data_IF_040539026545
#
_entry.id   IF_040539026545
#
_cell.length_a   1.000
_cell.length_b   1.000
_cell.length_c   1.000
_cell.angle_alpha   90.00
_cell.angle_beta   90.00
_cell.angle_gamma   90.00
#
_symmetry.space_group_name_H-M   'P 1'
#
loop_
_entity.id
_entity.type
_entity.pdbx_description
1 polymer ?
#
# COMPACT_ATOMS: atom_id res chain seq x y z
N UNK A 1 3.02 -18.41 -19.35
CA UNK A 1 3.07 -17.23 -18.21
C UNK A 1 1.63 -16.86 -17.34
N UNK A 2 1.25 -16.92 -18.90
CA UNK A 2 -0.52 -16.25 -18.28
C UNK A 2 -1.31 -17.50 -17.58
N UNK A 3 -1.00 -18.64 -18.38
CA UNK A 3 -1.84 -20.11 -17.49
C UNK A 3 -1.72 -20.01 -16.25
N UNK A 4 -0.22 -19.94 -15.52
CA UNK A 4 -0.10 -20.16 -14.10
C UNK A 4 -0.76 -18.63 -13.08
N UNK A 5 -0.87 -17.23 -13.81
CA UNK A 5 -1.69 -16.56 -13.30
C UNK A 5 -2.85 -16.94 -13.14
N UNK A 6 -3.83 -17.28 -14.70
CA UNK A 6 -4.93 -17.80 -14.12
C UNK A 6 -5.59 -18.95 -13.01
N UNK A 7 -4.54 -20.17 -12.70
CA UNK A 7 -4.30 -20.91 -12.18
C UNK A 7 -4.47 -20.22 -10.83
N UNK A 8 -3.53 -19.42 -10.96
CA UNK A 8 -3.03 -18.91 -9.05
C UNK A 8 -4.50 -17.84 -8.73
N UNK A 9 -5.07 -17.15 -9.60
CA UNK A 9 -6.03 -16.13 -9.47
C UNK A 9 -7.22 -17.14 -9.36
N UNK A 10 -7.47 -18.39 -9.41
CA UNK A 10 -8.66 -19.22 -9.39
C UNK A 10 -9.36 -19.33 -7.96
N UNK A 11 -10.59 -18.79 -7.66
CA UNK A 11 -11.21 -18.33 -6.15
C UNK A 11 -10.93 -19.61 -5.19
N UNK A 12 -11.19 -21.27 -6.28
CA UNK A 12 -11.28 -22.31 -5.42
C UNK A 12 -10.12 -22.74 -5.05
N UNK A 13 -8.50 -21.90 -5.16
CA UNK A 13 -7.25 -21.85 -5.20
C UNK A 13 -6.98 -21.02 -3.76
N UNK A 14 -7.62 -19.99 -3.91
CA UNK A 14 -7.16 -18.46 -3.33
C UNK A 14 -7.70 -19.13 -1.68
N UNK A 15 -9.60 -19.62 -1.72
CA UNK A 15 -9.95 -19.72 -0.81
C UNK A 15 -10.00 -21.43 0.34
N UNK A 16 -8.82 -22.06 -0.42
CA UNK A 16 -8.39 -23.24 0.62
C UNK A 16 -7.57 -22.87 1.71
N UNK A 17 -8.25 -23.55 2.90
CA UNK A 17 -7.80 -23.43 4.02
C UNK A 17 -6.72 -24.14 4.30
N UNK A 18 -5.57 -25.23 3.49
CA UNK A 18 -5.08 -26.11 3.44
C UNK A 18 -4.13 -26.13 2.10
N UNK A 19 -3.61 -24.97 2.04
CA UNK A 19 -2.76 -25.09 0.45
C UNK A 19 -1.37 -26.07 0.90
N UNK A 20 -1.38 -26.74 -0.19
CA UNK A 20 0.42 -27.09 0.26
C UNK A 20 1.14 -25.55 -0.42
N UNK A 21 2.47 -26.77 -0.08
CA UNK A 21 3.29 -25.43 0.48
C UNK A 21 3.50 -24.49 -0.88
N UNK A 22 4.02 -23.04 -0.71
CA UNK A 22 3.98 -22.22 -2.00
C UNK A 22 4.72 -22.62 -2.62
N UNK A 23 4.55 -22.74 -4.00
CA UNK A 23 5.34 -22.81 -5.35
C UNK A 23 6.86 -21.83 -4.94
N UNK A 24 7.61 -22.07 -5.01
CA UNK A 24 9.18 -21.22 -5.31
C UNK A 24 8.83 -20.35 -5.92
N UNK A 25 8.15 -20.68 -7.52
CA UNK A 25 8.25 -19.28 -8.35
C UNK A 25 7.04 -18.54 -8.07
N UNK A 26 5.94 -18.53 -7.23
CA UNK A 26 5.07 -17.70 -6.68
C UNK A 26 5.47 -17.22 -5.61
N UNK A 27 6.48 -17.80 -4.04
CA UNK A 27 7.00 -16.73 -3.48
C UNK A 27 7.94 -15.84 -3.87
N UNK A 28 8.94 -16.16 -5.08
CA UNK A 28 9.79 -14.97 -5.87
C UNK A 28 9.19 -13.59 -6.46
N UNK A 29 8.03 -14.78 -7.24
CA UNK A 29 7.22 -13.17 -7.85
C UNK A 29 6.32 -12.18 -6.51
N UNK A 30 6.33 -12.86 -5.66
CA UNK A 30 5.62 -11.87 -4.66
C UNK A 30 6.41 -11.29 -3.66
N UNK A 31 7.78 -11.52 -3.47
CA UNK A 31 8.79 -11.20 -2.61
C UNK A 31 9.63 -9.88 -3.92
N UNK A 32 9.25 -9.79 -5.11
CA UNK A 32 9.82 -9.10 -6.21
C UNK A 32 9.22 -7.98 -6.41
N UNK A 33 7.46 -8.49 -5.98
CA UNK A 33 6.01 -7.26 -5.76
C UNK A 33 6.37 -6.46 -4.41
N UNK A 34 6.73 -7.20 -3.23
CA UNK A 34 7.01 -6.72 -1.84
C UNK A 34 8.15 -5.65 -1.76
N UNK A 35 9.40 -6.25 -2.72
CA UNK A 35 10.70 -5.30 -2.45
C UNK A 35 10.03 -4.06 -3.58
N UNK A 36 9.39 -4.06 -4.50
CA UNK A 36 8.83 -2.92 -5.03
C UNK A 36 8.32 -2.04 -4.35
N UNK A 37 7.26 -2.76 -3.15
CA UNK A 37 6.34 -1.63 -2.72
C UNK A 37 7.53 -0.77 -1.79
N UNK A 38 9.04 -1.96 -0.94
CA UNK A 38 9.79 -0.91 -0.17
C UNK A 38 10.27 -0.12 -1.01
N UNK A 39 10.64 0.14 -2.30
CA UNK A 39 11.08 0.55 -3.20
C UNK A 39 10.34 2.08 -3.63
N UNK A 40 9.18 1.98 -3.57
CA UNK A 40 8.12 2.94 -3.62
C UNK A 40 7.91 3.91 -2.04
N UNK A 41 8.10 3.11 -0.97
CA UNK A 41 8.37 3.68 -0.05
C UNK A 41 9.01 4.96 0.31
N UNK A 42 10.42 4.29 0.00
CA UNK A 42 11.70 4.94 0.10
C UNK A 42 11.55 6.29 -0.66
N UNK A 43 11.21 6.19 -2.39
CA UNK A 43 10.65 7.39 -3.04
C UNK A 43 9.78 8.21 -2.29
N UNK A 44 8.60 7.53 -2.07
CA UNK A 44 7.63 8.44 -0.89
C UNK A 44 8.57 9.38 -0.14
N UNK A 45 8.99 8.27 0.77
CA UNK A 45 10.01 9.54 1.94
C UNK A 45 10.54 10.15 1.41
N UNK A 46 11.26 10.12 0.36
CA UNK A 46 12.09 11.51 -0.63
C UNK A 46 11.36 12.44 -0.70
N UNK A 47 10.16 11.92 -1.95
CA UNK A 47 8.94 12.95 -1.81
C UNK A 47 8.78 14.12 -1.09
N UNK A 48 8.62 13.72 0.47
CA UNK A 48 7.86 14.58 1.47
C UNK A 48 9.23 15.24 1.75
N UNK A 49 10.36 15.27 1.09
CA UNK A 49 11.00 16.64 1.28
C UNK A 49 10.51 17.72 0.28
N UNK A 50 9.70 18.13 -0.05
CA UNK A 50 8.67 19.26 -0.95
C UNK A 50 8.54 20.49 0.03
N UNK A 51 9.01 21.64 -0.44
CA UNK A 51 8.61 22.72 0.28
C UNK A 51 7.04 23.19 0.58
N UNK A 52 6.41 21.99 -0.56
CA UNK A 52 4.69 22.71 0.00
C UNK A 52 4.34 21.42 0.65
N UNK A 53 4.12 21.78 2.38
CA UNK A 53 3.78 21.29 3.16
C UNK A 53 2.59 20.18 3.48
N UNK A 54 1.51 20.77 1.99
CA UNK A 54 0.26 19.88 1.78
C UNK A 54 0.53 18.76 1.43
N UNK A 55 1.64 18.82 -0.07
CA UNK A 55 1.83 17.02 -0.67
C UNK A 55 2.82 16.79 0.14
N UNK A 56 4.09 17.04 0.82
CA UNK A 56 4.84 16.62 1.79
C UNK A 56 4.14 15.26 2.85
N UNK A 57 2.24 16.16 3.52
CA UNK A 57 1.76 15.29 3.97
C UNK A 57 1.13 13.93 3.50
N UNK A 58 0.84 14.85 1.64
CA UNK A 58 -0.01 13.17 1.29
C UNK A 58 1.25 12.12 0.86
N UNK A 59 2.58 12.46 0.23
CA UNK A 59 3.30 11.85 -0.02
C UNK A 59 4.09 10.72 1.52
N UNK A 60 3.96 11.43 2.47
CA UNK A 60 3.76 10.86 3.80
C UNK A 60 2.96 9.54 4.15
N UNK A 61 1.73 9.84 3.59
CA UNK A 61 0.39 8.95 3.93
C UNK A 61 1.11 7.90 2.94
N UNK A 62 1.43 8.18 1.18
CA UNK A 62 1.85 6.89 0.84
C UNK A 62 2.55 6.12 1.30
N UNK A 63 4.00 6.66 1.66
CA UNK A 63 5.28 6.54 2.92
C UNK A 63 4.64 4.97 3.60
N UNK A 64 3.49 5.57 4.51
CA UNK A 64 3.05 4.68 5.57
C UNK A 64 2.55 3.51 4.93
N UNK A 65 1.18 3.64 3.84
CA UNK A 65 0.63 2.51 3.08
C UNK A 65 1.75 1.57 2.75
N UNK A 66 2.45 1.69 1.45
CA UNK A 66 4.18 1.16 1.15
C UNK A 66 4.38 0.32 1.85
N UNK A 67 5.01 0.96 3.34
CA UNK A 67 5.79 0.72 4.32
C UNK A 67 5.09 -0.77 4.63
N UNK A 68 3.88 -0.39 5.15
CA UNK A 68 3.08 -1.11 5.91
C UNK A 68 2.50 -2.04 5.21
N UNK A 69 2.45 -2.11 3.81
CA UNK A 69 1.83 -3.33 3.10
C UNK A 69 3.16 -4.03 2.43
N UNK A 70 4.41 -3.74 2.47
CA UNK A 70 5.55 -4.45 2.49
C UNK A 70 6.01 -5.11 3.63
N UNK A 71 5.85 -4.45 4.67
CA UNK A 71 5.79 -5.42 6.17
C UNK A 71 5.13 -6.45 6.04
N UNK A 72 4.01 -6.40 6.25
CA UNK A 72 2.54 -7.20 6.23
C UNK A 72 3.19 -8.67 5.21
N UNK A 73 3.25 -8.04 4.03
CA UNK A 73 3.74 -8.74 2.95
C UNK A 73 4.90 -9.67 3.13
N UNK A 74 5.90 -9.57 3.67
CA UNK A 74 7.17 -10.19 4.18
C UNK A 74 7.06 -11.02 5.23
N UNK A 75 6.21 -10.48 6.35
CA UNK A 75 5.68 -11.45 7.06
C UNK A 75 4.60 -12.87 6.45
N UNK A 76 3.56 -12.55 5.93
CA UNK A 76 3.25 -13.36 5.10
C UNK A 76 4.19 -14.51 4.66
N UNK A 77 4.69 -13.77 3.78
CA UNK A 77 5.21 -14.83 2.84
C UNK A 77 6.51 -15.32 4.06
N UNK A 78 6.93 -14.93 5.10
CA UNK A 78 7.95 -15.64 6.20
C UNK A 78 6.30 -17.29 6.89
N UNK A 79 5.46 -16.30 7.10
CA UNK A 79 4.58 -17.83 7.55
C UNK A 79 3.81 -18.88 6.23
N UNK A 80 3.97 -18.13 5.03
CA UNK A 80 3.67 -18.93 4.05
C UNK A 80 4.84 -20.26 3.74
N UNK A 81 6.11 -19.69 3.91
CA UNK A 81 7.40 -20.67 4.07
C UNK A 81 7.18 -21.43 5.19
N UNK A 82 7.05 -21.10 6.43
CA UNK A 82 6.82 -21.92 7.09
C UNK A 82 5.32 -23.20 7.72
N UNK A 83 4.56 -23.09 6.12
CA UNK A 83 3.37 -23.77 6.19
C UNK A 83 2.70 -23.78 7.27
N UNK A 84 2.37 -22.24 8.50
CA UNK A 84 1.55 -22.20 9.21
C UNK A 84 0.20 -22.63 8.71
N UNK A 85 -1.23 -23.67 8.64
CA UNK A 85 -2.31 -23.17 7.94
C UNK A 85 -2.80 -22.21 7.76
N UNK A 86 -3.31 -21.71 9.10
CA UNK A 86 -4.12 -20.76 8.72
C UNK A 86 -3.66 -19.02 8.03
N UNK A 87 -1.82 -18.86 8.57
CA UNK A 87 -1.19 -17.56 7.93
C UNK A 87 -0.98 -18.13 6.47
N UNK A 88 -0.61 -18.90 6.51
CA UNK A 88 -0.36 -19.36 4.98
C UNK A 88 -1.40 -19.25 3.54
N UNK A 89 -2.32 -18.98 4.34
CA UNK A 89 -3.73 -19.08 3.66
C UNK A 89 -4.05 -17.82 2.45
N UNK A 90 -3.74 -18.46 1.53
CA UNK A 90 -4.09 -17.22 0.01
C UNK A 90 -5.10 -15.97 -0.16
N UNK A 91 -5.98 -16.42 0.84
CA UNK A 91 -6.99 -14.84 1.24
C UNK A 91 -6.25 -14.06 1.30
N UNK A 92 -5.22 -13.88 2.45
CA UNK A 92 -4.94 -12.67 3.07
C UNK A 92 -4.20 -11.67 2.13
N UNK A 93 -3.99 -12.28 1.28
CA UNK A 93 -3.05 -11.58 -0.21
C UNK A 93 -4.38 -11.04 -0.31
N UNK A 94 -5.60 -11.47 -1.05
CA UNK A 94 -6.76 -10.91 -1.84
C UNK A 94 -7.40 -9.81 -0.38
N UNK A 95 -7.06 -10.16 0.77
CA UNK A 95 -6.98 -9.10 1.92
C UNK A 95 -6.46 -7.79 2.06
N UNK A 96 -5.17 -7.93 1.65
CA UNK A 96 -4.15 -7.04 1.70
C UNK A 96 -4.12 -6.41 0.51
N UNK A 97 -4.71 -6.87 -0.92
CA UNK A 97 -5.39 -6.20 -2.01
C UNK A 97 -5.92 -5.11 -1.82
N UNK A 98 -7.21 -5.81 -1.34
CA UNK A 98 -8.40 -4.75 -0.97
C UNK A 98 -8.05 -3.30 0.12
N UNK A 99 -7.35 -3.71 1.44
CA UNK A 99 -6.82 -3.12 1.95
C UNK A 99 -5.78 -1.60 1.61
N UNK A 100 -4.83 -2.20 0.26
CA UNK A 100 -4.38 -1.31 -0.35
C UNK A 100 -5.18 -0.42 -1.44
N UNK A 101 -6.30 -0.99 -1.93
CA UNK A 101 -7.47 -0.55 -2.79
C UNK A 101 -7.86 0.58 -2.14
N UNK A 102 -8.62 0.21 -0.82
CA UNK A 102 -9.32 1.28 -0.35
C UNK A 102 -8.63 2.48 0.68
N UNK A 103 -7.02 1.89 0.92
CA UNK A 103 -6.47 3.11 1.65
C UNK A 103 -5.59 4.23 0.54
N UNK A 104 -5.50 3.78 -0.63
CA UNK A 104 -5.12 4.18 -1.68
C UNK A 104 -6.11 5.36 -2.68
N UNK A 105 -7.81 4.86 -2.41
CA UNK A 105 -8.65 5.73 -2.54
C UNK A 105 -8.95 7.36 -1.56
N UNK A 106 -8.53 6.53 -0.46
CA UNK A 106 -8.64 7.82 0.49
C UNK A 106 -7.35 8.75 0.82
N UNK A 107 -6.07 8.01 0.80
CA UNK A 107 -4.71 8.91 0.01
C UNK A 107 -5.28 9.83 -1.28
N UNK A 108 -5.46 9.19 -2.34
CA UNK A 108 -6.05 9.42 -3.45
C UNK A 108 -7.22 11.24 -3.23
N UNK A 109 -8.24 10.63 -2.68
CA UNK A 109 -9.52 12.03 -1.65
C UNK A 109 -8.94 12.81 -1.13
N UNK A 110 -7.72 12.38 -0.44
CA UNK A 110 -7.19 13.65 0.43
C UNK A 110 -6.25 14.78 -0.72
N UNK A 111 -5.43 14.14 -1.67
CA UNK A 111 -4.51 14.80 -2.39
C UNK A 111 -5.35 15.86 -3.56
N UNK A 112 -6.17 14.94 -4.20
CA UNK A 112 -7.39 15.88 -4.62
C UNK A 112 -8.44 16.61 -4.73
N UNK A 113 -9.08 16.61 -3.41
CA UNK A 113 -10.06 17.04 -3.03
C UNK A 113 -9.63 18.22 -1.28
N UNK A 114 -9.37 17.46 -0.68
CA UNK A 114 -8.96 18.32 0.70
C UNK A 114 -7.53 18.58 0.63
N UNK A 115 -6.47 18.69 0.24
CA UNK A 115 -5.28 19.24 0.25
C UNK A 115 -5.76 21.00 -1.09
N UNK A 116 -6.14 20.97 -1.86
CA UNK A 116 -6.39 22.55 -2.47
C UNK A 116 -7.58 22.68 -1.46
N UNK A 117 -8.44 22.07 -1.22
CA UNK A 117 -9.23 23.18 -0.22
C UNK A 117 -8.64 23.62 0.89
N UNK A 118 -7.95 23.29 1.84
CA UNK A 118 -6.69 23.41 2.61
C UNK A 118 -5.85 24.01 2.83
N UNK A 119 -5.33 24.13 1.12
CA UNK A 119 -4.89 25.53 0.44
C UNK A 119 -5.35 26.81 0.70
N UNK A 120 -6.67 27.07 0.21
CA UNK A 120 -7.73 28.23 -0.02
C UNK A 120 -7.84 28.61 1.35
N UNK A 121 -8.49 27.92 2.27
CA UNK A 121 -8.37 28.14 3.78
C UNK A 121 -7.35 28.95 4.00
N UNK A 122 -5.95 28.27 4.02
CA UNK A 122 -4.94 28.83 4.90
C UNK A 122 -4.24 30.26 4.07
N UNK A 123 -4.63 30.61 2.51
CA UNK A 123 -4.74 31.87 2.09
C UNK A 123 -5.63 32.72 2.45
N UNK A 124 -6.96 32.42 2.97
CA UNK A 124 -7.68 33.23 3.53
C UNK A 124 -7.60 33.82 4.76
N UNK A 125 -6.65 32.78 5.49
CA UNK A 125 -6.79 33.27 7.22
C UNK A 125 -5.16 33.89 6.94
N UNK A 126 -4.22 33.89 6.02
CA UNK A 126 -3.45 34.68 5.77
C UNK A 126 -3.97 36.00 5.35
N UNK A 127 -4.59 36.32 4.61
CA UNK A 127 -5.09 37.75 4.26
C UNK A 127 -5.75 38.17 5.08
N UNK A 128 -6.89 37.48 5.98
CA UNK A 128 -7.25 38.13 7.31
C UNK A 128 -6.12 38.45 8.23
N UNK A 129 -5.27 37.64 8.66
CA UNK A 129 -4.20 37.96 9.79
C UNK A 129 -3.39 39.48 9.32
N UNK A 130 -3.51 39.56 8.23
CA UNK A 130 -2.34 40.68 7.27
C UNK A 130 -3.26 42.09 7.42
N UNK A 131 -4.65 42.34 7.23
CA UNK A 131 -5.40 42.99 8.02
C UNK A 131 -5.89 43.65 9.61
N UNK A 132 -4.95 42.51 10.46
CA UNK A 132 -5.76 42.82 11.65
C UNK A 132 -4.09 42.63 12.19
N UNK A 133 -3.67 44.42 12.76
CA UNK A 133 -2.73 44.85 13.60
C UNK A 133 -2.33 44.38 15.22
#
# INVERSE_FOLDING_TARGET
MIDYLQYFFNLKHLFNLRPAAMQTRAVIILAIIFALFIVAAIISKFLTRTKDSLKAKGYKKFFHLFSTIAALGYVYLFFAWQGAILLSARFWLLILLIITIVWTVFILKYLLKDAPQKRKEINQKRQFEKYIP
#
